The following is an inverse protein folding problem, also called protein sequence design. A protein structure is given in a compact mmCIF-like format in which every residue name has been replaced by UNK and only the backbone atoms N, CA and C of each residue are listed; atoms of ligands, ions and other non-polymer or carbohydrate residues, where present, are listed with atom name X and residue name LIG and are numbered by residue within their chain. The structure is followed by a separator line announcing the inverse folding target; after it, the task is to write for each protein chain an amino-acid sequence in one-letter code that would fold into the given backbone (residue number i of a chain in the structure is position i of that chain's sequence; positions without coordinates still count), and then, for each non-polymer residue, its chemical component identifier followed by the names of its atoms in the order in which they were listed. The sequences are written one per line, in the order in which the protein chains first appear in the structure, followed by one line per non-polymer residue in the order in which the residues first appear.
data_IF_512954293656
#
_entry.id   IF_512954293656
#
_cell.length_a   1.000
_cell.length_b   1.000
_cell.length_c   1.000
_cell.angle_alpha   90.00
_cell.angle_beta   90.00
_cell.angle_gamma   90.00
#
_symmetry.space_group_name_H-M   'P 1'
#
loop_
_entity.id
_entity.type
_entity.pdbx_description
1 polymer ?
#
# COMPACT_ATOMS: atom_id res chain seq x y z
N UNK A 1 2.23 -20.01 -8.69
CA UNK A 1 1.48 -18.58 -8.32
C UNK A 1 2.13 -17.57 -9.63
N UNK A 2 1.11 -17.04 -10.74
CA UNK A 2 1.71 -15.96 -11.87
C UNK A 2 1.49 -15.20 -10.57
N UNK A 3 2.52 -14.13 -11.77
CA UNK A 3 1.93 -12.25 -10.77
C UNK A 3 0.87 -11.80 -10.18
N UNK A 4 -0.09 -12.14 -10.66
CA UNK A 4 -1.31 -11.37 -10.89
C UNK A 4 -1.84 -12.52 -9.61
N UNK A 5 -2.01 -13.52 -9.37
CA UNK A 5 -2.18 -14.48 -8.17
C UNK A 5 -1.19 -13.67 -7.16
N UNK A 6 -0.09 -14.21 -7.04
CA UNK A 6 1.07 -13.81 -5.89
C UNK A 6 0.20 -11.92 -5.41
N UNK A 7 -0.03 -11.79 -6.00
CA UNK A 7 -0.50 -9.97 -5.70
C UNK A 7 -2.00 -10.26 -5.22
N UNK A 8 -3.06 -10.88 -5.65
CA UNK A 8 -4.14 -10.72 -4.69
C UNK A 8 -4.38 -11.82 -3.43
N UNK A 9 -3.47 -12.98 -3.24
CA UNK A 9 -3.15 -13.39 -2.36
C UNK A 9 -2.07 -13.33 -1.57
N UNK A 10 -2.00 -12.46 -1.75
CA UNK A 10 -0.12 -11.60 -0.67
C UNK A 10 0.53 -12.34 -0.36
N UNK A 11 1.44 -12.98 -1.50
CA UNK A 11 2.22 -14.43 -1.63
C UNK A 11 3.51 -14.00 -1.13
N UNK A 12 3.85 -13.61 0.16
CA UNK A 12 4.93 -13.04 0.48
C UNK A 12 6.67 -13.77 -0.39
N UNK A 13 5.93 -14.96 -0.30
CA UNK A 13 7.45 -15.91 -1.31
C UNK A 13 7.83 -15.65 -2.60
N UNK A 14 6.94 -15.23 -3.13
CA UNK A 14 6.75 -14.48 -4.45
C UNK A 14 7.38 -13.29 -4.66
N UNK A 15 7.58 -12.84 -3.91
CA UNK A 15 7.63 -11.24 -3.42
C UNK A 15 9.03 -11.41 -2.89
N UNK A 16 9.36 -12.07 -1.73
CA UNK A 16 11.02 -12.79 -1.53
C UNK A 16 11.92 -12.92 -2.71
N UNK A 17 11.75 -14.03 -3.23
CA UNK A 17 12.34 -13.87 -4.66
C UNK A 17 12.30 -13.28 -5.41
N UNK A 18 11.55 -12.66 -6.10
CA UNK A 18 11.25 -10.82 -6.78
C UNK A 18 12.54 -9.89 -6.46
N UNK A 19 12.64 -10.09 -5.29
CA UNK A 19 13.29 -8.93 -4.30
C UNK A 19 14.37 -9.16 -4.78
N UNK A 20 14.91 -10.48 -4.36
CA UNK A 20 16.28 -11.17 -4.60
C UNK A 20 16.86 -10.68 -5.54
N UNK A 21 16.07 -11.27 -6.74
CA UNK A 21 16.10 -10.65 -8.05
C UNK A 21 16.35 -9.11 -8.67
N UNK A 22 15.50 -8.52 -8.12
CA UNK A 22 15.88 -6.84 -8.38
C UNK A 22 16.73 -5.98 -7.81
N UNK A 23 17.22 -6.66 -6.45
CA UNK A 23 17.98 -5.88 -5.62
C UNK A 23 17.99 -4.67 -5.21
N UNK A 24 18.03 -4.21 -3.77
CA UNK A 24 17.51 -2.76 -2.71
C UNK A 24 17.94 -1.99 -3.80
N UNK A 25 18.82 -1.67 -4.82
CA UNK A 25 19.11 -0.17 -5.14
C UNK A 25 18.03 0.17 -6.31
N UNK A 26 17.14 -1.03 -7.54
CA UNK A 26 16.16 -1.12 -7.88
C UNK A 26 14.92 -0.71 -7.33
N UNK A 27 14.81 -1.77 -6.35
CA UNK A 27 13.41 -1.32 -5.49
C UNK A 27 13.53 -0.01 -4.96
N UNK A 28 14.49 0.35 -4.66
CA UNK A 28 14.55 2.01 -3.34
C UNK A 28 14.74 3.32 -4.74
N UNK A 29 14.93 2.99 -5.34
CA UNK A 29 15.25 3.92 -7.06
C UNK A 29 13.71 3.72 -7.60
N UNK A 30 12.74 2.73 -7.65
CA UNK A 30 11.54 2.91 -8.14
C UNK A 30 10.83 3.62 -7.26
N UNK A 31 10.73 3.12 -6.07
CA UNK A 31 10.19 3.57 -4.93
C UNK A 31 10.00 5.12 -4.42
N UNK A 32 11.26 5.86 -5.08
CA UNK A 32 11.16 6.57 -4.99
C UNK A 32 10.56 7.57 -5.98
N UNK A 33 11.14 7.10 -6.96
CA UNK A 33 10.69 7.94 -8.80
C UNK A 33 9.01 7.69 -8.50
N UNK A 34 8.34 6.41 -7.65
CA UNK A 34 6.86 6.81 -7.42
C UNK A 34 6.56 7.39 -6.54
N UNK A 35 7.63 8.24 -5.77
CA UNK A 35 6.76 9.41 -4.97
C UNK A 35 7.03 9.10 -3.14
N UNK A 36 7.27 7.43 -2.99
CA UNK A 36 7.64 7.58 -1.42
C UNK A 36 9.62 7.80 -1.17
N UNK A 37 9.02 7.86 0.05
CA UNK A 37 10.53 8.94 0.20
C UNK A 37 10.54 10.05 0.66
N UNK A 38 10.14 10.81 0.14
CA UNK A 38 9.26 12.67 -0.25
C UNK A 38 8.03 12.63 0.49
N UNK A 39 8.16 13.95 0.92
CA UNK A 39 6.93 15.22 0.87
C UNK A 39 5.80 14.64 -0.13
N UNK A 40 4.83 14.88 0.00
CA UNK A 40 3.82 14.86 -1.23
C UNK A 40 3.23 16.45 -1.46
N UNK A 41 3.65 17.27 -0.49
CA UNK A 41 3.56 18.59 -0.83
C UNK A 41 1.97 18.81 -0.58
N UNK A 42 0.87 17.92 0.55
CA UNK A 42 0.03 18.67 1.01
C UNK A 42 0.03 19.98 1.56
N UNK A 43 -1.03 20.44 1.79
CA UNK A 43 -0.95 21.70 2.67
C UNK A 43 -1.07 21.52 4.02
N UNK A 44 -0.25 20.47 4.50
CA UNK A 44 -0.10 19.96 6.11
C UNK A 44 0.89 20.33 6.97
N UNK A 45 0.63 20.74 8.13
CA UNK A 45 1.82 21.31 9.09
C UNK A 45 2.22 19.82 9.21
N UNK A 46 3.62 19.64 9.08
CA UNK A 46 4.64 18.25 9.56
C UNK A 46 4.45 17.19 8.58
N UNK A 47 4.10 17.48 7.74
CA UNK A 47 3.90 16.32 6.66
C UNK A 47 5.35 15.34 6.92
N UNK A 48 5.00 13.77 7.38
CA UNK A 48 6.58 13.14 7.31
C UNK A 48 6.40 12.87 5.98
N UNK A 49 7.67 12.74 5.40
CA UNK A 49 8.36 12.41 4.11
C UNK A 49 8.25 11.03 4.27
N UNK A 50 8.28 10.06 5.11
CA UNK A 50 8.95 8.54 5.60
C UNK A 50 10.13 8.14 4.91
N UNK A 51 10.42 6.77 4.96
CA UNK A 51 11.88 6.27 4.61
C UNK A 51 11.70 5.22 3.76
N UNK A 52 12.59 5.51 2.31
CA UNK A 52 13.05 4.01 1.84
C UNK A 52 14.23 3.76 1.73
N UNK A 53 14.93 2.93 2.98
CA UNK A 53 15.98 2.40 3.05
C UNK A 53 16.57 2.10 1.24
N UNK A 54 18.00 2.42 1.43
CA UNK A 54 19.30 1.82 0.64
C UNK A 54 20.60 1.51 0.98
N UNK A 55 21.53 0.88 0.46
CA UNK A 55 22.51 0.72 1.21
C UNK A 55 23.54 1.80 1.41
N UNK A 56 23.33 2.81 0.88
CA UNK A 56 24.00 4.22 1.69
C UNK A 56 22.95 4.84 2.83
N UNK A 57 21.95 4.86 2.88
CA UNK A 57 21.50 5.14 3.92
C UNK A 57 21.56 4.31 5.47
N UNK A 58 21.79 3.22 5.27
CA UNK A 58 22.20 2.01 6.38
C UNK A 58 23.46 2.20 6.42
N UNK A 59 24.61 2.57 5.79
CA UNK A 59 26.04 2.26 5.86
C UNK A 59 25.60 3.45 6.81
N UNK A 60 25.47 4.88 6.45
CA UNK A 60 24.99 6.42 7.41
C UNK A 60 24.74 6.41 8.74
N UNK A 61 23.69 5.34 8.53
CA UNK A 61 22.88 4.88 9.95
C UNK A 61 23.44 4.18 11.19
N UNK A 62 23.82 3.73 10.21
CA UNK A 62 24.39 2.23 11.66
C UNK A 62 26.18 2.10 11.43
N UNK A 63 26.33 2.40 10.34
CA UNK A 63 27.70 2.02 9.95
C UNK A 63 28.04 0.56 9.51
N UNK A 64 26.97 0.32 9.13
CA UNK A 64 26.81 -1.03 8.61
C UNK A 64 26.60 -1.99 7.11
N UNK A 65 27.14 -2.38 6.90
CA UNK A 65 27.05 -2.82 5.16
C UNK A 65 25.47 -3.53 5.11
N UNK A 66 24.69 -3.22 3.84
CA UNK A 66 23.70 -3.98 3.67
C UNK A 66 23.07 -5.33 3.69
N UNK A 67 22.66 -5.95 4.21
CA UNK A 67 22.75 -7.52 4.41
C UNK A 67 21.32 -7.72 3.23
N UNK A 68 21.48 -9.24 2.16
CA UNK A 68 20.52 -9.78 1.29
C UNK A 68 18.99 -10.09 2.46
N UNK A 69 19.15 -10.24 3.11
CA UNK A 69 17.81 -10.70 4.24
C UNK A 69 17.07 -8.80 4.42
N UNK A 70 17.47 -7.72 4.34
CA UNK A 70 16.80 -6.71 4.23
C UNK A 70 16.59 -6.22 2.99
N UNK A 71 16.84 -6.93 1.88
CA UNK A 71 15.92 -6.60 0.34
C UNK A 71 14.81 -7.97 0.48
N UNK A 72 15.31 -8.97 0.92
CA UNK A 72 13.79 -9.64 1.10
C UNK A 72 12.45 -8.97 1.79
N UNK A 73 13.26 -8.41 2.62
CA UNK A 73 12.02 -7.56 3.67
C UNK A 73 11.80 -6.35 3.19
N UNK A 74 12.20 -5.95 2.71
CA UNK A 74 12.31 -4.37 2.29
C UNK A 74 11.11 -4.71 1.00
N UNK A 75 11.25 -5.89 0.29
CA UNK A 75 10.43 -6.38 -0.93
C UNK A 75 8.99 -6.29 -0.79
N UNK A 76 8.65 -6.67 0.95
CA UNK A 76 7.24 -6.75 1.13
C UNK A 76 6.59 -5.58 1.57
N UNK A 77 7.99 -4.52 1.93
CA UNK A 77 7.09 -2.95 2.58
C UNK A 77 7.29 -3.14 4.29
N UNK A 78 8.34 -4.31 4.85
CA UNK A 78 8.64 -4.51 5.81
C UNK A 78 10.25 -3.70 6.26
N UNK A 79 10.53 -3.75 7.51
CA UNK A 79 11.77 -3.78 8.15
C UNK A 79 12.03 -1.49 8.58
N UNK A 80 13.28 -1.15 7.54
CA UNK A 80 12.82 0.09 7.59
C UNK A 80 11.79 1.16 6.85
N UNK A 81 10.79 0.48 5.98
CA UNK A 81 10.15 0.88 5.10
C UNK A 81 9.76 1.66 6.11
N UNK A 82 9.10 2.90 5.75
CA UNK A 82 8.31 3.41 6.28
C UNK A 82 7.54 4.44 5.41
N UNK A 83 5.75 4.58 5.40
CA UNK A 83 5.13 5.33 4.50
C UNK A 83 3.97 6.24 5.19
N UNK A 84 3.61 7.34 4.15
CA UNK A 84 1.74 7.80 5.25
C UNK A 84 0.85 7.61 4.16
N UNK A 85 -0.11 7.36 5.11
CA UNK A 85 -1.21 7.36 4.10
C UNK A 85 -1.73 8.14 2.68
N UNK A 86 -1.31 9.19 3.29
CA UNK A 86 -1.14 9.74 1.65
C UNK A 86 -0.61 10.03 0.67
N UNK A 87 0.40 9.10 0.91
CA UNK A 87 2.10 8.64 -0.06
C UNK A 87 1.26 7.73 -1.04
N UNK A 88 0.14 6.26 0.23
CA UNK A 88 -0.20 5.11 -0.18
C UNK A 88 -1.32 6.01 -1.30
N UNK A 89 -2.25 6.88 -0.92
CA UNK A 89 -3.13 7.00 -1.98
C UNK A 89 -3.00 8.02 -3.06
N UNK A 90 -1.98 8.45 -2.69
CA UNK A 90 -1.45 9.40 -4.14
C UNK A 90 -1.06 8.26 -5.44
N UNK A 91 0.15 7.51 -4.97
CA UNK A 91 0.81 6.26 -5.77
C UNK A 91 -0.77 5.61 -6.07
N UNK A 92 -1.39 4.83 -5.39
CA UNK A 92 -3.04 4.19 -5.78
C UNK A 92 -3.67 5.31 -6.60
N UNK A 93 -3.81 6.63 -6.29
CA UNK A 93 -4.90 7.39 -7.35
C UNK A 93 -3.40 7.59 -8.79
N UNK A 94 -2.43 7.49 -9.08
CA UNK A 94 -1.81 7.74 -10.15
C UNK A 94 -1.79 6.33 -10.65
N UNK A 95 -2.10 4.67 -10.14
CA UNK A 95 -2.71 3.64 -10.75
C UNK A 95 -3.66 3.24 -11.81
N UNK A 96 -5.00 4.31 -11.44
CA UNK A 96 -5.91 4.52 -12.26
C UNK A 96 -6.25 6.25 -12.84
N UNK A 97 -5.04 7.14 -12.43
CA UNK A 97 -5.51 8.63 -13.31
C UNK A 97 -4.53 8.75 -14.67
N UNK A 98 -4.01 7.69 -15.00
CA UNK A 98 -2.94 8.02 -16.06
C UNK A 98 -1.99 7.79 -15.89
N UNK A 99 -1.14 7.35 -15.03
CA UNK A 99 0.27 7.75 -13.80
C UNK A 99 0.53 9.11 -13.73
N UNK A 100 -0.28 10.03 -13.61
CA UNK A 100 -0.07 11.53 -12.92
C UNK A 100 0.01 11.19 -11.54
N UNK A 101 1.51 11.53 -11.10
CA UNK A 101 1.37 11.76 -9.16
C UNK A 101 1.03 13.23 -8.85
N UNK A 102 0.06 13.16 -8.25
CA UNK A 102 -0.40 14.94 -8.05
C UNK A 102 -0.36 15.33 -7.07
N UNK A 103 -0.23 16.20 -6.55
CA UNK A 103 -0.16 17.20 -5.74
C UNK A 103 -1.33 16.98 -4.63
N UNK A 104 -1.62 16.33 -3.60
CA UNK A 104 -2.79 16.58 -2.35
C UNK A 104 -3.20 17.45 -2.55
N UNK A 105 -4.20 17.97 -2.66
CA UNK A 105 -5.19 19.53 -2.20
C UNK A 105 -6.17 18.88 -0.98
N UNK A 106 -6.59 20.02 -0.47
CA UNK A 106 -7.35 19.92 1.19
C UNK A 106 -9.02 21.01 0.17
N UNK A 107 -8.46 21.68 -0.43
CA UNK A 107 -9.18 22.93 -1.36
C UNK A 107 -10.11 22.49 -2.63
N UNK A 108 -11.36 23.24 -2.32
CA UNK A 108 -12.22 22.57 -3.01
C UNK A 108 -11.89 23.88 -4.81
N UNK A 109 -12.14 23.39 -5.38
CA UNK A 109 -12.25 24.03 -6.92
C UNK A 109 -10.37 24.59 -6.90
N UNK A 110 -9.84 23.85 -6.74
CA UNK A 110 -8.33 24.45 -7.23
C UNK A 110 -7.44 23.15 -8.45
N UNK A 111 -7.10 23.58 -9.06
CA UNK A 111 -6.46 22.61 -10.68
C UNK A 111 -5.75 21.64 -9.75
N UNK A 112 -5.71 20.57 -10.41
CA UNK A 112 -4.93 19.50 -9.91
C UNK A 112 -3.84 19.91 -10.32
N UNK A 113 -2.62 19.74 -9.93
CA UNK A 113 -1.20 19.79 -10.19
C UNK A 113 -0.68 18.63 -10.36
N UNK A 114 0.21 17.90 -11.42
CA UNK A 114 0.69 17.10 -11.23
C UNK A 114 2.08 17.36 -11.26
N UNK A 115 3.17 16.66 -10.35
CA UNK A 115 4.06 16.86 -9.88
C UNK A 115 5.52 16.20 -10.83
N UNK A 116 5.30 15.14 -10.81
CA UNK A 116 5.99 13.75 -11.97
C UNK A 116 4.66 12.77 -12.01
N UNK A 117 5.63 11.88 -13.01
CA UNK A 117 4.64 10.75 -13.45
C UNK A 117 4.96 9.37 -12.81
N UNK A 118 4.53 8.23 -12.82
CA UNK A 118 4.88 7.23 -12.70
C UNK A 118 6.33 6.49 -13.58
N UNK A 119 6.99 6.46 -13.31
CA UNK A 119 8.23 5.57 -13.83
C UNK A 119 7.58 4.11 -14.21
N UNK A 120 6.53 3.94 -14.95
CA UNK A 120 5.64 2.47 -15.56
C UNK A 120 5.00 2.93 -17.03
N UNK A 121 4.97 1.79 -17.90
CA UNK A 121 4.26 1.70 -18.55
C UNK A 121 3.03 1.53 -18.02
N UNK A 122 1.78 1.98 -19.39
CA UNK A 122 0.49 1.52 -19.08
C UNK A 122 0.39 0.41 -19.45
N UNK A 123 0.78 -0.40 -20.17
CA UNK A 123 0.70 -2.26 -19.80
C UNK A 123 0.81 -2.58 -18.45
N UNK A 124 2.16 -2.04 -17.75
CA UNK A 124 2.10 -2.21 -16.53
C UNK A 124 1.16 -1.90 -15.33
N UNK A 125 0.76 -0.56 -15.42
CA UNK A 125 -0.35 0.04 -14.51
C UNK A 125 -1.61 -0.64 -14.36
N UNK A 126 -2.02 -1.08 -15.86
CA UNK A 126 -3.05 -2.12 -16.02
C UNK A 126 -3.37 -2.94 -15.63
N UNK A 127 -2.10 -3.76 -15.62
CA UNK A 127 -2.21 -5.09 -15.13
C UNK A 127 -2.15 -5.16 -13.30
N UNK A 128 -1.29 -4.14 -12.72
CA UNK A 128 -1.47 -4.05 -11.64
C UNK A 128 -2.91 -3.65 -11.19
N UNK A 129 -3.70 -2.53 -11.75
CA UNK A 129 -4.82 -2.69 -11.56
C UNK A 129 -5.72 -3.76 -11.48
N UNK A 130 -5.75 -4.51 -12.83
CA UNK A 130 -6.59 -5.24 -12.50
C UNK A 130 -6.35 -6.56 -11.74
N UNK A 131 -5.10 -6.73 -11.46
CA UNK A 131 -4.58 -7.71 -10.12
C UNK A 131 -5.27 -6.79 -8.85
N UNK A 132 -5.48 -5.71 -8.51
CA UNK A 132 -5.97 -5.16 -7.81
C UNK A 132 -7.30 -5.44 -7.32
N UNK A 133 -7.84 -5.03 -8.80
CA UNK A 133 -9.36 -5.76 -9.05
C UNK A 133 -9.51 -7.30 -8.51
N UNK A 134 -8.89 -8.21 -9.34
CA UNK A 134 -8.39 -9.47 -8.72
C UNK A 134 -8.59 -10.09 -7.31
N UNK A 135 -7.84 -9.15 -6.68
CA UNK A 135 -7.78 -9.72 -4.99
C UNK A 135 -9.37 -9.60 -4.41
N UNK A 136 -9.88 -8.66 -4.85
CA UNK A 136 -11.58 -7.92 -4.86
C UNK A 136 -12.56 -9.79 -4.81
N UNK A 137 -12.03 -9.67 -6.42
CA UNK A 137 -13.19 -10.55 -6.80
C UNK A 137 -12.63 -12.92 -7.22
N UNK A 138 -11.86 -12.63 -6.89
CA UNK A 138 -10.96 -14.09 -6.59
C UNK A 138 -11.53 -14.44 -5.31
N UNK A 139 -12.09 -15.93 -5.48
CA UNK A 139 -12.75 -16.31 -4.59
C UNK A 139 -10.80 -16.80 -3.19
N UNK A 140 -10.17 -16.51 -3.94
CA UNK A 140 -8.68 -16.78 -2.96
C UNK A 140 -8.40 -15.09 -2.60
N UNK A 141 -8.58 -14.37 -3.15
CA UNK A 141 -8.54 -12.67 -3.33
C UNK A 141 -8.48 -11.92 -1.45
N UNK A 142 -7.43 -11.86 -0.93
CA UNK A 142 -7.43 -11.19 0.40
C UNK A 142 -8.38 -10.05 0.87
N UNK A 143 -9.24 -9.49 -0.14
CA UNK A 143 -9.91 -7.90 0.17
C UNK A 143 -11.57 -8.45 -0.58
N UNK A 144 -11.77 -9.61 0.17
CA UNK A 144 -13.14 -10.39 -0.96
C UNK A 144 -14.65 -9.42 0.07
N UNK A 145 -14.19 -9.04 0.91
CA UNK A 145 -15.07 -8.11 1.76
C UNK A 145 -15.93 -7.00 1.53
N UNK A 146 -14.88 -6.46 0.44
CA UNK A 146 -15.02 -4.86 -0.43
C UNK A 146 -16.04 -5.24 -1.89
N UNK A 147 -16.54 -6.65 -1.83
CA UNK A 147 -16.85 -6.65 -3.29
C UNK A 147 -18.38 -6.06 -2.92
N UNK A 148 -18.68 -5.69 -4.08
CA UNK A 148 -19.66 -4.27 -4.62
C UNK A 148 -20.78 -4.94 -5.34
N UNK A 149 -22.30 -5.28 -5.17
CA UNK A 149 -22.83 -5.33 -7.11
C UNK A 149 -22.96 -3.96 -8.29
N UNK A 150 -22.64 -3.03 -7.60
CA UNK A 150 -22.54 -1.74 -8.64
C UNK A 150 -21.46 -0.68 -8.54
N UNK A 151 -20.34 -0.81 -8.11
CA UNK A 151 -19.36 -0.98 -8.51
C UNK A 151 -17.95 -1.88 -8.71
N UNK A 152 -16.92 -1.28 -9.15
CA UNK A 152 -15.83 -2.23 -9.55
C UNK A 152 -14.90 -1.76 -8.69
N UNK A 153 -14.13 -2.33 -7.47
CA UNK A 153 -13.30 -2.02 -6.25
C UNK A 153 -12.05 -2.49 -6.62
N UNK A 154 -10.89 -2.23 -6.74
CA UNK A 154 -9.66 -2.75 -6.75
C UNK A 154 -9.09 -2.67 -5.22
N UNK A 155 -8.32 -3.28 -4.46
CA UNK A 155 -7.82 -3.16 -3.36
C UNK A 155 -6.15 -4.09 -2.90
N UNK A 156 -5.80 -3.87 -2.15
CA UNK A 156 -4.66 -4.62 -1.59
C UNK A 156 -4.50 -4.49 0.29
N UNK A 157 -4.74 -5.50 0.62
CA UNK A 157 -3.91 -5.75 2.06
C UNK A 157 -3.07 -5.43 2.93
N UNK A 158 -2.76 -4.71 3.33
CA UNK A 158 -1.13 -4.99 4.46
C UNK A 158 -1.38 -4.95 5.63
N UNK A 159 -0.44 -5.88 5.77
CA UNK A 159 -0.29 -5.66 7.81
C UNK A 159 1.46 -5.88 8.02
N UNK A 160 1.40 -4.25 8.49
CA UNK A 160 2.54 -3.60 9.05
C UNK A 160 3.00 -3.84 10.65
N UNK A 161 4.17 -5.04 10.65
CA UNK A 161 4.90 -5.19 12.01
C UNK A 161 5.43 -3.97 12.83
N UNK A 162 4.99 -3.95 13.93
CA UNK A 162 5.19 -3.51 14.87
C UNK A 162 6.42 -3.18 15.25
N UNK A 163 6.68 -4.90 16.05
CA UNK A 163 7.70 -5.35 16.27
C UNK A 163 7.59 -7.05 16.37
N UNK A 164 8.95 -7.51 15.71
CA UNK A 164 9.52 -8.95 16.45
C UNK A 164 8.75 -9.62 16.86
N UNK A 165 7.80 -10.19 16.80
CA UNK A 165 7.03 -11.15 18.09
C UNK A 165 7.86 -12.13 18.35
N UNK A 166 7.95 -12.38 19.24
CA UNK A 166 8.46 -13.64 20.40
C UNK A 166 7.70 -15.08 19.59
N UNK A 167 9.00 -15.83 19.92
CA UNK A 167 7.61 -17.35 19.67
C UNK A 167 7.07 -17.81 20.19
N UNK A 168 6.48 -17.29 21.35
CA UNK A 168 5.13 -17.12 22.67
C UNK A 168 4.11 -16.39 21.47
N UNK A 169 4.08 -15.48 20.66
CA UNK A 169 3.03 -14.77 20.09
C UNK A 169 3.05 -14.90 18.70
N UNK A 170 3.53 -15.53 18.09
CA UNK A 170 3.65 -16.20 16.63
C UNK A 170 2.65 -16.29 16.16
N UNK A 171 1.94 -17.65 17.00
CA UNK A 171 0.56 -18.42 16.69
C UNK A 171 -0.66 -17.87 17.63
N UNK A 172 -0.45 -16.90 18.60
CA UNK A 172 -1.76 -16.67 18.81
C UNK A 172 -2.60 -15.65 17.92
N UNK A 173 -4.12 -15.76 18.41
CA UNK A 173 -4.70 -14.64 17.66
C UNK A 173 -4.65 -13.31 18.21
N UNK A 174 -4.83 -12.30 17.09
CA UNK A 174 -4.59 -10.59 17.45
C UNK A 174 -4.99 -10.61 18.96
N UNK A 175 -6.35 -10.83 19.66
CA UNK A 175 -6.67 -10.49 20.64
C UNK A 175 -5.94 -11.31 21.32
N UNK A 176 -5.00 -12.21 21.59
CA UNK A 176 -4.21 -12.41 22.84
C UNK A 176 -3.27 -12.02 22.44
N UNK A 177 -2.72 -10.92 21.50
CA UNK A 177 -1.80 -10.13 21.24
C UNK A 177 -1.97 -9.04 22.01
N UNK A 178 -0.76 -8.46 23.31
CA UNK A 178 -0.71 -7.20 24.42
C UNK A 178 -1.36 -5.97 23.11
N UNK A 179 -1.63 -5.41 22.92
CA UNK A 179 -2.57 -4.02 21.84
C UNK A 179 -1.43 -3.65 21.29
N UNK A 180 -0.22 -2.88 22.37
CA UNK A 180 0.96 -2.20 21.67
C UNK A 180 2.19 -3.28 20.62
N UNK A 181 1.76 -4.15 21.02
CA UNK A 181 2.46 -5.31 19.99
C UNK A 181 1.84 -5.72 18.91
N UNK A 182 0.39 -5.27 18.88
CA UNK A 182 -0.31 -5.78 17.62
C UNK A 182 0.19 -5.10 16.16
N UNK A 183 0.46 -6.10 15.27
CA UNK A 183 0.44 -5.24 13.69
C UNK A 183 -0.41 -4.23 13.16
N UNK A 184 -0.03 -3.18 12.56
CA UNK A 184 -0.72 -1.98 12.30
C UNK A 184 -1.64 -2.68 10.66
N UNK A 185 -2.96 -2.88 10.97
CA UNK A 185 -3.53 -3.28 9.65
C UNK A 185 -4.09 -2.08 8.74
N UNK A 186 -3.53 -2.51 7.60
CA UNK A 186 -3.43 -1.33 6.20
C UNK A 186 -4.60 -2.11 5.21
N UNK A 187 -5.35 -0.87 4.64
CA UNK A 187 -6.05 -1.06 3.39
C UNK A 187 -5.47 -0.45 2.30
N UNK A 188 -4.83 -0.54 1.02
CA UNK A 188 -5.08 0.42 -0.06
C UNK A 188 -5.93 0.22 -1.06
N UNK A 189 -7.00 1.02 -1.73
CA UNK A 189 -8.08 0.68 -2.43
C UNK A 189 -8.19 1.64 -3.59
N UNK A 190 -9.44 1.71 -4.30
CA UNK A 190 -9.66 2.33 -5.60
C UNK A 190 -11.11 1.82 -5.93
N UNK A 191 -11.70 2.67 -6.07
CA UNK A 191 -13.15 2.23 -6.48
C UNK A 191 -14.01 3.17 -7.61
N UNK A 192 -14.75 2.50 -8.39
CA UNK A 192 -15.57 3.41 -9.69
C UNK A 192 -16.90 2.86 -9.82
N UNK A 193 -18.11 3.75 -9.48
CA UNK A 193 -19.19 3.45 -10.24
C UNK A 193 -19.46 4.82 -10.73
N UNK A 194 -20.07 4.25 -12.21
CA UNK A 194 -20.67 5.59 -12.92
C UNK A 194 -19.30 6.70 -13.53
N UNK A 195 -19.53 7.69 -12.99
CA UNK A 195 -18.62 8.77 -13.63
C UNK A 195 -17.46 8.88 -11.91
N UNK A 196 -17.91 8.28 -10.94
CA UNK A 196 -17.50 8.68 -9.76
C UNK A 196 -15.86 7.99 -9.68
N UNK A 197 -15.17 8.39 -9.35
CA UNK A 197 -13.46 7.44 -8.54
C UNK A 197 -13.04 7.96 -7.16
N UNK A 198 -13.42 7.12 -6.66
CA UNK A 198 -12.39 7.24 -4.94
C UNK A 198 -11.05 6.27 -4.93
N UNK A 199 -10.21 7.11 -4.29
CA UNK A 199 -9.45 6.11 -3.51
C UNK A 199 -9.17 6.33 -2.13
N UNK A 200 -9.46 5.51 -1.32
CA UNK A 200 -9.49 4.62 -0.10
C UNK A 200 -8.41 4.01 0.97
N UNK A 201 -7.68 4.87 1.02
CA UNK A 201 -6.90 4.22 1.96
C UNK A 201 -7.22 4.17 3.77
N UNK A 202 -6.92 3.03 4.27
CA UNK A 202 -7.21 3.15 5.57
C UNK A 202 -6.15 2.62 6.59
N UNK A 203 -5.70 3.21 7.51
CA UNK A 203 -4.73 2.51 8.34
C UNK A 203 -5.21 2.15 10.07
N UNK A 204 -5.34 1.07 10.58
CA UNK A 204 -5.61 1.21 12.50
C UNK A 204 -4.48 0.69 12.68
N UNK A 205 -3.69 1.66 13.45
CA UNK A 205 -2.86 0.97 14.35
C UNK A 205 -3.07 0.20 15.68
N UNK A 206 -2.05 -0.70 15.39
CA UNK A 206 -2.31 -2.04 15.99
C UNK A 206 -3.54 -2.99 15.75
N UNK A 207 -4.25 -2.95 14.50
CA UNK A 207 -5.81 -3.13 14.01
C UNK A 207 -5.35 -5.11 13.89
N UNK A 208 -4.63 -5.05 13.71
CA UNK A 208 -4.03 -6.64 13.54
C UNK A 208 -3.91 -6.81 11.80
N UNK A 209 -5.09 -7.53 11.46
CA UNK A 209 -5.09 -7.81 10.11
C UNK A 209 -5.92 -6.89 9.04
N UNK A 210 -5.01 -6.11 7.88
CA UNK A 210 -5.77 -5.63 6.82
C UNK A 210 -7.02 -5.73 6.66
N UNK A 211 -7.22 -7.27 6.02
CA UNK A 211 -8.67 -7.44 5.59
C UNK A 211 -9.84 -7.57 6.82
N UNK A 212 -9.59 -8.48 8.22
CA UNK A 212 -10.64 -8.21 8.94
C UNK A 212 -10.86 -6.81 9.78
N UNK A 213 -10.29 -6.16 10.02
CA UNK A 213 -9.99 -4.58 11.09
C UNK A 213 -10.27 -3.57 9.56
N UNK A 214 -9.31 -3.46 8.42
CA UNK A 214 -9.42 -2.09 7.69
C UNK A 214 -10.40 -2.66 6.66
N UNK A 215 -10.55 -3.91 6.25
CA UNK A 215 -11.72 -3.92 5.07
C UNK A 215 -13.04 -3.42 5.27
N UNK A 216 -13.58 -3.81 6.37
CA UNK A 216 -14.71 -3.41 6.82
C UNK A 216 -15.36 -1.75 7.14
N UNK A 217 -14.18 -0.81 7.16
CA UNK A 217 -13.69 0.39 7.36
C UNK A 217 -14.00 0.91 5.88
N UNK A 218 -13.33 0.70 5.25
CA UNK A 218 -13.08 1.10 3.59
C UNK A 218 -14.33 0.54 2.95
N UNK A 219 -15.14 -0.44 3.83
CA UNK A 219 -16.01 -0.95 2.64
C UNK A 219 -17.52 -0.11 2.83
N UNK A 220 -17.76 0.62 4.62
CA UNK A 220 -18.89 1.15 4.91
C UNK A 220 -18.46 2.73 4.40
N UNK A 221 -17.29 3.44 3.83
CA UNK A 221 -16.68 4.59 3.40
C UNK A 221 -17.38 4.10 1.82
N UNK A 222 -16.93 3.33 1.10
CA UNK A 222 -17.70 3.02 -0.36
C UNK A 222 -18.87 3.13 -0.44
N UNK A 223 -19.66 2.25 0.28
CA UNK A 223 -20.95 2.04 0.50
C UNK A 223 -21.60 3.61 0.57
N UNK A 224 -20.82 4.65 1.62
CA UNK A 224 -21.12 6.11 2.10
C UNK A 224 -20.87 6.93 0.72
N UNK A 225 -19.79 6.60 -0.30
CA UNK A 225 -19.43 7.33 -1.19
C UNK A 225 -20.44 7.49 -2.39
N UNK A 226 -20.72 6.14 -2.76
CA UNK A 226 -21.63 5.39 -3.73
C UNK A 226 -22.80 5.85 -3.48
N UNK A 227 -23.50 5.95 -2.42
CA UNK A 227 -25.09 6.26 -2.01
C UNK A 227 -24.90 7.46 -2.52
N UNK A 228 -24.23 8.88 -2.15
CA UNK A 228 -24.51 10.16 -2.28
C UNK A 228 -24.02 10.70 -3.80
N UNK A 229 -23.64 10.23 -5.06
CA UNK A 229 -23.49 10.29 -6.27
C UNK A 229 -24.72 9.64 -7.43
N UNK A 230 -26.00 8.62 -6.24
CA UNK A 230 -26.98 8.61 -7.38
C UNK A 230 -28.07 9.05 -7.09
#
# INVERSE_FOLDING_TARGET
LDLQEAISQSCDVYFYNLGEQLGISNISQFAREAGFGQRTGINLPNESKGLIPDKDWKLKRFGQPWQGGETVITAIGQGYVTTTPVQIARFVSALINGGHLLRPQLELNVSPEVQSMLPMEDKHRKFITQSMIHTVQSKRGTARSLRMQNATIGAKTGTAQVVRLSEEHENKDTEDIPYLLRDHAWMASFGFRDNASYVVVVLVEHGGSGSSTAGPIVKDIYEYLFIEDS
#
